data_IF_349695740628
#
_entry.id   IF_349695740628
#
_cell.length_a   1.000
_cell.length_b   1.000
_cell.length_c   1.000
_cell.angle_alpha   90.00
_cell.angle_beta   90.00
_cell.angle_gamma   90.00
#
_symmetry.space_group_name_H-M   'P 1'
#
loop_
_entity.id
_entity.type
_entity.pdbx_description
1 polymer ?
#
# COMPACT_ATOMS: atom_id res chain seq x y z
N UNK A 1 -31.54 31.45 -3.53
CA UNK A 1 -31.56 29.85 -3.73
C UNK A 1 -29.95 29.73 -3.73
N UNK A 2 -29.30 29.24 -2.14
CA UNK A 2 -27.96 29.08 -2.03
C UNK A 2 -28.06 27.45 -2.01
N UNK A 3 -26.69 27.28 -3.40
CA UNK A 3 -26.54 25.84 -3.62
C UNK A 3 -25.72 25.18 -1.67
N UNK A 4 -26.59 24.30 -1.11
CA UNK A 4 -26.17 23.80 -0.10
C UNK A 4 -25.20 22.62 -0.41
N UNK A 5 -24.15 22.70 -0.97
CA UNK A 5 -22.90 21.60 -0.79
C UNK A 5 -22.96 21.32 0.08
N UNK A 6 -23.93 20.76 1.32
CA UNK A 6 -23.37 19.89 2.82
C UNK A 6 -22.27 18.62 1.90
N UNK A 7 -20.96 19.01 2.37
CA UNK A 7 -19.73 18.07 2.49
C UNK A 7 -20.60 17.26 3.42
N UNK A 8 -21.04 16.11 3.23
CA UNK A 8 -21.06 14.93 3.83
C UNK A 8 -19.72 14.76 4.65
N UNK A 9 -19.29 15.39 5.31
CA UNK A 9 -18.29 14.48 6.15
C UNK A 9 -18.42 13.72 7.07
N UNK A 10 -19.00 12.62 6.40
CA UNK A 10 -18.91 11.08 6.40
C UNK A 10 -17.84 11.25 7.52
N UNK A 11 -17.41 11.11 8.18
CA UNK A 11 -16.06 9.99 8.57
C UNK A 11 -15.80 8.76 8.34
N UNK A 12 -15.31 7.72 7.67
CA UNK A 12 -16.00 6.75 7.38
C UNK A 12 -15.61 5.82 9.13
N UNK A 13 -17.08 5.79 9.04
CA UNK A 13 -16.95 5.01 10.78
C UNK A 13 -15.99 3.74 10.63
N UNK A 14 -15.24 3.17 11.49
CA UNK A 14 -14.78 2.47 11.90
C UNK A 14 -15.58 1.27 12.34
N UNK A 15 -16.29 1.14 11.05
CA UNK A 15 -17.91 -0.13 11.67
C UNK A 15 -16.95 -1.43 10.84
N UNK A 16 -16.86 -2.62 11.45
CA UNK A 16 -16.44 -4.14 11.12
C UNK A 16 -17.96 -4.46 10.00
N UNK A 17 -18.61 -3.50 9.63
CA UNK A 17 -19.62 -4.16 8.07
C UNK A 17 -19.36 -3.16 6.95
N UNK A 18 -18.77 -3.86 6.17
CA UNK A 18 -18.40 -3.25 4.86
C UNK A 18 -19.83 -3.48 3.71
N UNK A 19 -20.17 -2.04 3.78
CA UNK A 19 -20.97 -1.12 2.83
C UNK A 19 -20.56 -1.12 1.57
N UNK A 20 -21.12 -2.15 0.57
CA UNK A 20 -20.46 -2.17 -1.16
C UNK A 20 -20.38 -0.07 -1.13
N UNK A 21 -21.40 0.45 -0.96
CA UNK A 21 -21.48 1.78 -1.80
C UNK A 21 -20.48 2.56 -0.92
N UNK A 22 -19.95 2.26 0.40
CA UNK A 22 -19.50 3.21 1.68
C UNK A 22 -17.81 3.01 0.59
N UNK A 23 -17.36 1.64 -0.01
CA UNK A 23 -16.36 1.39 -0.25
C UNK A 23 -16.03 2.27 -2.07
N UNK A 24 -16.98 2.14 -2.84
CA UNK A 24 -16.95 2.55 -3.89
C UNK A 24 -16.68 4.24 -3.48
N UNK A 25 -17.84 5.06 -2.74
CA UNK A 25 -17.47 5.89 -2.62
C UNK A 25 -16.11 6.53 -2.18
N UNK A 26 -15.45 5.81 -1.43
CA UNK A 26 -14.09 5.87 -0.88
C UNK A 26 -12.80 5.86 -1.82
N UNK A 27 -13.11 4.51 -3.00
CA UNK A 27 -12.51 4.43 -4.40
C UNK A 27 -12.36 5.75 -4.70
N UNK A 28 -13.82 6.19 -4.69
CA UNK A 28 -13.64 7.48 -5.52
C UNK A 28 -12.93 8.62 -5.27
N UNK A 29 -13.00 9.00 -4.11
CA UNK A 29 -12.41 9.94 -3.26
C UNK A 29 -11.15 9.70 -3.21
N UNK A 30 -10.62 8.66 -3.11
CA UNK A 30 -8.92 7.96 -3.50
C UNK A 30 -8.53 8.62 -4.86
N UNK A 31 -9.45 8.60 -5.60
CA UNK A 31 -8.62 9.00 -7.25
C UNK A 31 -8.65 10.40 -7.46
N UNK A 32 -9.01 11.35 -6.35
CA UNK A 32 -8.41 12.83 -6.02
C UNK A 32 -7.49 13.10 -5.80
N UNK A 33 -6.90 11.92 -5.20
CA UNK A 33 -5.38 11.94 -4.37
C UNK A 33 -3.95 11.62 -5.10
N UNK A 34 -2.88 11.67 -5.32
CA UNK A 34 -1.72 11.35 -5.77
C UNK A 34 -1.33 10.78 -4.75
N UNK A 35 -1.31 9.08 -4.64
CA UNK A 35 -0.85 8.18 -3.35
C UNK A 35 0.47 8.22 -3.18
N UNK A 36 0.91 8.53 -2.10
CA UNK A 36 2.70 8.13 -1.91
C UNK A 36 3.32 6.63 -1.69
N UNK A 37 3.79 6.17 -2.40
CA UNK A 37 4.13 4.47 -2.19
C UNK A 37 5.66 4.74 -1.70
N UNK A 38 5.59 4.14 -0.98
CA UNK A 38 6.96 3.65 -0.82
C UNK A 38 7.23 2.13 -0.23
N UNK A 39 8.33 1.26 -0.37
CA UNK A 39 8.67 0.09 -0.37
C UNK A 39 9.99 0.13 0.31
N UNK A 40 10.44 -0.36 1.43
CA UNK A 40 11.35 -0.94 2.26
C UNK A 40 11.55 -2.48 2.85
N UNK A 41 12.75 -2.52 2.72
CA UNK A 41 13.41 -3.89 3.46
C UNK A 41 13.96 -4.10 4.83
N UNK A 42 13.31 -5.25 5.69
CA UNK A 42 13.94 -5.24 7.04
C UNK A 42 14.53 -6.49 7.08
N UNK A 43 15.69 -6.39 7.97
CA UNK A 43 16.28 -7.57 8.26
C UNK A 43 16.05 -8.28 9.19
N UNK A 44 15.66 -9.79 9.09
CA UNK A 44 15.21 -10.45 9.68
C UNK A 44 16.72 -11.51 10.46
N UNK A 45 16.08 -12.50 11.63
CA UNK A 45 17.27 -13.56 11.69
C UNK A 45 17.49 -14.74 10.33
N UNK A 46 18.27 -15.24 10.42
CA UNK A 46 18.22 -15.65 8.94
C UNK A 46 17.62 -17.22 9.72
N UNK A 47 16.13 -17.49 8.76
CA UNK A 47 15.77 -18.73 8.62
C UNK A 47 16.43 -19.86 9.04
N UNK A 48 15.58 -21.02 9.90
CA UNK A 48 16.61 -22.30 10.43
C UNK A 48 16.64 -23.18 8.87
N UNK A 49 15.32 -23.20 8.21
CA UNK A 49 15.17 -23.95 7.12
C UNK A 49 15.83 -23.24 5.95
N UNK A 50 16.55 -24.10 5.09
CA UNK A 50 17.32 -23.96 4.04
C UNK A 50 16.24 -23.15 2.81
N UNK A 51 15.20 -24.42 2.63
CA UNK A 51 14.51 -23.67 1.43
C UNK A 51 13.92 -22.38 2.29
N UNK A 52 13.30 -21.81 3.11
CA UNK A 52 13.54 -20.70 3.57
C UNK A 52 14.78 -19.84 4.02
N UNK A 53 16.11 -19.53 3.52
CA UNK A 53 16.98 -19.09 3.64
C UNK A 53 16.81 -18.19 2.23
N UNK A 54 16.76 -18.99 1.42
CA UNK A 54 16.80 -18.83 -0.38
C UNK A 54 15.48 -17.63 -0.43
N UNK A 55 14.52 -17.95 0.10
CA UNK A 55 13.26 -16.77 -0.02
C UNK A 55 13.85 -15.81 0.33
N UNK A 56 14.61 -15.45 1.53
CA UNK A 56 14.36 -14.34 2.25
C UNK A 56 15.65 -13.54 1.78
N UNK A 57 16.71 -14.14 1.10
CA UNK A 57 18.01 -13.65 1.05
C UNK A 57 17.58 -12.98 -0.26
N UNK A 58 18.37 -11.36 0.28
CA UNK A 58 18.41 -10.89 -0.32
C UNK A 58 19.63 -10.34 -1.04
N UNK A 59 19.98 -10.69 -2.39
CA UNK A 59 20.80 -11.06 -3.04
C UNK A 59 22.03 -9.34 -2.89
N UNK A 60 21.15 -8.40 -3.33
CA UNK A 60 22.08 -6.71 -3.30
C UNK A 60 22.43 -6.43 -1.97
N UNK A 61 21.63 -6.79 -0.69
CA UNK A 61 21.85 -6.36 0.22
C UNK A 61 22.57 -7.67 1.09
N UNK A 62 22.81 -9.06 0.80
CA UNK A 62 23.90 -10.09 1.17
C UNK A 62 23.51 -10.69 2.44
N UNK A 63 22.01 -10.49 2.95
CA UNK A 63 20.98 -10.76 3.79
C UNK A 63 19.54 -10.99 4.04
N UNK A 64 19.15 -12.11 5.10
CA UNK A 64 17.77 -12.46 4.94
C UNK A 64 17.04 -10.79 5.36
N UNK A 65 15.95 -10.80 4.45
CA UNK A 65 15.29 -9.32 4.63
C UNK A 65 13.72 -9.77 4.23
N UNK A 66 12.84 -8.86 4.72
CA UNK A 66 11.43 -8.77 4.89
C UNK A 66 11.21 -7.63 3.62
N UNK A 67 10.28 -7.44 2.57
CA UNK A 67 10.11 -6.51 2.18
C UNK A 67 8.45 -6.09 2.46
N UNK A 68 8.76 -4.90 2.80
CA UNK A 68 7.25 -4.27 3.18
C UNK A 68 6.68 -3.07 2.17
N UNK A 69 5.86 -2.89 2.17
CA UNK A 69 5.37 -1.56 1.30
C UNK A 69 4.26 -0.80 2.21
N UNK A 70 3.96 0.44 1.90
CA UNK A 70 2.73 1.09 2.72
C UNK A 70 3.21 2.48 1.20
N UNK A 71 1.34 2.58 1.36
CA UNK A 71 0.76 3.85 0.55
C UNK A 71 0.11 4.34 1.63
N UNK A 72 0.15 5.64 1.02
CA UNK A 72 -0.41 6.78 1.97
C UNK A 72 -0.82 7.93 1.78
N UNK A 73 -1.64 8.94 2.32
CA UNK A 73 -2.36 10.11 1.41
C UNK A 73 -1.10 10.99 1.41
N UNK A 74 -0.76 11.91 0.68
CA UNK A 74 -0.37 13.41 0.69
C UNK A 74 0.19 13.91 2.43
N UNK A 75 1.81 14.25 2.38
CA UNK A 75 2.01 14.70 3.33
C UNK A 75 1.67 13.32 4.73
N UNK A 76 1.62 12.18 4.08
CA UNK A 76 1.81 11.65 5.22
C UNK A 76 0.45 11.41 6.33
N UNK A 77 -0.47 11.96 6.01
CA UNK A 77 -1.93 12.20 6.66
C UNK A 77 -2.81 10.82 6.95
N UNK A 78 -2.64 10.04 6.03
CA UNK A 78 -3.16 8.73 7.03
C UNK A 78 -2.41 7.37 5.75
N UNK A 79 -3.04 6.49 6.44
CA UNK A 79 -2.24 4.99 5.54
C UNK A 79 -3.80 4.53 4.96
N UNK A 80 -3.63 4.12 3.68
CA UNK A 80 -4.34 3.73 2.80
C UNK A 80 -4.23 2.12 2.73
N UNK A 81 -3.03 1.73 2.06
CA UNK A 81 -2.68 -0.12 2.36
C UNK A 81 -1.44 0.03 2.56
N UNK A 82 -1.25 -1.17 3.45
CA UNK A 82 -0.10 -1.95 4.07
C UNK A 82 -0.03 -3.43 3.66
N UNK A 83 1.26 -4.00 2.69
CA UNK A 83 1.31 -5.22 2.45
C UNK A 83 2.83 -5.45 3.34
N UNK A 84 2.61 -6.24 4.24
CA UNK A 84 4.36 -6.25 5.22
C UNK A 84 4.74 -7.96 5.16
N UNK A 85 5.85 -8.28 5.15
CA UNK A 85 6.13 -9.92 5.36
C UNK A 85 6.23 -10.24 4.37
N UNK A 86 6.69 -10.07 3.17
CA UNK A 86 6.68 -10.59 1.58
C UNK A 86 8.54 -10.84 1.57
N UNK A 87 8.73 -11.94 1.09
CA UNK A 87 10.48 -12.28 0.46
C UNK A 87 11.10 -11.07 -0.10
N UNK A 88 12.20 -10.61 0.68
CA UNK A 88 13.27 -9.57 0.08
C UNK A 88 13.51 -9.04 -0.95
N UNK A 89 13.23 -10.69 -1.80
CA UNK A 89 14.07 -10.45 -3.62
C UNK A 89 13.32 -9.82 -4.24
N UNK A 90 11.73 -9.98 -3.99
CA UNK A 90 10.67 -9.25 -4.74
C UNK A 90 11.28 -7.92 -5.22
N UNK A 91 11.30 -6.98 -6.34
CA UNK A 91 11.51 -5.99 -7.05
C UNK A 91 10.61 -4.89 -6.70
N UNK A 92 11.09 -3.71 -6.55
CA UNK A 92 9.95 -2.82 -6.24
C UNK A 92 8.87 -2.44 -7.10
N UNK A 93 9.40 -2.83 -8.55
CA UNK A 93 8.32 -2.20 -9.55
C UNK A 93 7.16 -3.35 -9.91
N UNK A 94 7.99 -5.27 -9.45
CA UNK A 94 6.99 -5.55 -9.44
C UNK A 94 6.08 -6.12 -8.25
N UNK A 95 6.73 -5.32 -7.28
CA UNK A 95 5.67 -4.95 -6.03
C UNK A 95 4.35 -4.13 -5.87
N UNK A 96 4.86 -3.09 -6.51
CA UNK A 96 3.95 -2.20 -6.62
C UNK A 96 2.39 -2.56 -8.01
N UNK A 97 3.10 -3.23 -9.16
CA UNK A 97 2.21 -3.70 -10.53
C UNK A 97 1.28 -4.57 -9.37
N UNK A 98 1.70 -5.25 -8.79
CA UNK A 98 0.52 -6.46 -7.84
C UNK A 98 -0.12 -5.28 -6.74
N UNK A 99 0.10 -4.47 -6.20
CA UNK A 99 -0.81 -3.36 -5.38
C UNK A 99 -1.30 -2.60 -6.03
N UNK A 100 -0.96 -2.08 -7.03
CA UNK A 100 -1.94 -0.75 -7.84
C UNK A 100 -3.05 -1.94 -8.52
N UNK A 101 -3.00 -3.14 -8.60
CA UNK A 101 -4.36 -3.68 -8.92
C UNK A 101 -5.59 -3.54 -8.05
N UNK A 102 -5.17 -3.34 -6.99
CA UNK A 102 -6.15 -3.21 -5.54
C UNK A 102 -6.87 -1.73 -5.89
N UNK A 103 -6.45 -0.89 -7.08
CA UNK A 103 -7.11 -0.02 -6.64
C UNK A 103 -7.77 0.83 -8.16
N UNK A 104 -8.01 1.90 -8.16
CA UNK A 104 -8.99 2.31 -9.35
C UNK A 104 -7.84 2.54 -10.69
N UNK A 105 -8.19 2.39 -12.03
CA UNK A 105 -7.29 2.26 -12.90
C UNK A 105 -6.70 3.74 -13.22
N UNK A 106 -7.91 4.42 -12.68
CA UNK A 106 -7.69 6.00 -12.66
C UNK A 106 -6.53 6.56 -11.71
N UNK A 107 -5.95 5.94 -10.76
CA UNK A 107 -5.36 6.02 -9.26
C UNK A 107 -4.01 6.57 -9.58
N UNK A 108 -3.51 7.93 -9.15
CA UNK A 108 -2.42 8.46 -9.77
C UNK A 108 -1.50 7.72 -8.55
N UNK A 109 -0.16 7.64 -8.59
CA UNK A 109 0.78 7.10 -7.51
C UNK A 109 2.23 7.79 -7.38
N UNK A 110 2.85 8.02 -6.36
CA UNK A 110 3.85 8.90 -6.36
C UNK A 110 4.97 8.21 -5.61
N UNK A 111 6.38 8.50 -5.87
CA UNK A 111 7.16 7.89 -5.06
C UNK A 111 8.02 6.77 -5.57
N UNK A 112 8.54 5.67 -4.89
CA UNK A 112 9.46 4.08 -5.55
C UNK A 112 8.66 3.97 -6.75
N UNK A 113 8.86 4.66 -7.84
CA UNK A 113 8.14 4.29 -9.37
C UNK A 113 9.96 3.70 -9.69
N UNK A 114 10.26 2.87 -9.91
CA UNK A 114 11.46 2.02 -10.67
C UNK A 114 11.49 2.51 -12.25
#
# INVERSE_FOLDING_TARGET
MPNNWRIITTEPARTSKKNSSEQEIVSEILTEYELIINSYEQAIERPKKYEKQKEYYSGNKKNHRRKSQVIVLPNGQDIVDVEAGKPGKKSDINFFRETQQKFSPKQQFTGDQA
#
